data_IF_690163446415
#
_entry.id   IF_690163446415
#
_cell.length_a   1.000
_cell.length_b   1.000
_cell.length_c   1.000
_cell.angle_alpha   90.00
_cell.angle_beta   90.00
_cell.angle_gamma   90.00
#
_symmetry.space_group_name_H-M   'P 1'
#
loop_
_entity.id
_entity.type
_entity.pdbx_description
1 polymer ?
#
# COMPACT_ATOMS: atom_id res chain seq x y z
N UNK A 1 23.40 -33.72 77.46
CA UNK A 1 22.74 -33.99 75.74
C UNK A 1 22.16 -32.45 75.25
N UNK A 2 22.52 -31.74 74.23
CA UNK A 2 21.49 -30.40 73.77
C UNK A 2 20.78 -30.84 72.58
N UNK A 3 19.53 -30.59 72.97
CA UNK A 3 18.44 -31.16 72.14
C UNK A 3 17.97 -29.85 71.08
N UNK A 4 18.60 -29.29 69.73
CA UNK A 4 18.95 -28.63 68.96
C UNK A 4 17.24 -28.81 68.00
N UNK A 5 15.97 -27.61 68.90
CA UNK A 5 15.20 -27.96 67.94
C UNK A 5 15.16 -26.82 66.74
N UNK A 6 15.17 -28.08 65.51
CA UNK A 6 14.87 -27.40 63.87
C UNK A 6 13.53 -27.02 63.80
N UNK A 7 13.64 -25.49 63.76
CA UNK A 7 11.97 -24.96 63.48
C UNK A 7 11.61 -25.25 62.16
N UNK A 8 11.03 -26.42 61.13
CA UNK A 8 10.85 -26.14 60.29
C UNK A 8 9.98 -25.10 59.42
N UNK A 9 10.61 -23.63 58.83
CA UNK A 9 9.71 -23.24 58.38
C UNK A 9 8.77 -23.46 57.09
N UNK A 10 7.96 -24.24 57.66
CA UNK A 10 6.87 -24.49 56.21
C UNK A 10 6.58 -23.00 55.68
N UNK A 11 7.26 -22.89 54.16
CA UNK A 11 6.78 -21.96 53.48
C UNK A 11 5.23 -22.70 52.82
N UNK A 12 4.63 -22.13 53.23
CA UNK A 12 3.56 -21.98 52.46
C UNK A 12 3.01 -20.82 51.49
N UNK A 13 3.34 -21.59 49.99
CA UNK A 13 3.36 -20.87 48.94
C UNK A 13 2.03 -21.10 48.63
N UNK A 14 0.99 -19.90 49.12
CA UNK A 14 -0.24 -19.79 48.82
C UNK A 14 -0.24 -19.46 47.42
N UNK A 15 -1.00 -20.74 46.19
CA UNK A 15 -1.26 -20.23 45.04
C UNK A 15 -2.61 -18.97 45.45
N UNK A 16 -2.16 -18.09 44.98
CA UNK A 16 -2.75 -17.32 44.89
C UNK A 16 -3.89 -16.80 43.31
N UNK A 17 -5.25 -17.68 43.86
CA UNK A 17 -6.05 -17.27 43.18
C UNK A 17 -6.24 -16.39 42.33
N UNK A 18 -6.28 -15.76 41.54
CA UNK A 18 -6.37 -14.85 40.23
C UNK A 18 -7.56 -14.90 39.53
N UNK A 19 -9.09 -14.94 40.46
CA UNK A 19 -10.12 -15.24 39.89
C UNK A 19 -10.52 -14.10 38.85
N UNK A 20 -10.46 -14.24 37.76
CA UNK A 20 -11.00 -13.52 36.44
C UNK A 20 -10.28 -13.30 35.34
N UNK A 21 -10.83 -13.67 34.17
CA UNK A 21 -9.86 -13.70 32.82
C UNK A 21 -10.71 -12.04 32.41
N UNK A 22 -9.86 -11.82 31.72
CA UNK A 22 -10.92 -10.66 30.94
C UNK A 22 -10.71 -10.50 29.61
N UNK A 23 -12.05 -10.13 29.19
CA UNK A 23 -12.65 -10.68 27.96
C UNK A 23 -12.39 -8.92 27.61
N UNK A 24 -11.83 -9.22 26.16
CA UNK A 24 -11.39 -8.02 25.18
C UNK A 24 -12.49 -7.95 24.07
N UNK A 25 -13.18 -7.08 23.98
CA UNK A 25 -14.00 -6.67 22.94
C UNK A 25 -14.09 -5.69 21.48
N UNK A 26 -14.56 -5.87 20.46
CA UNK A 26 -14.70 -4.99 19.36
C UNK A 26 -15.63 -5.25 19.07
N UNK A 27 -16.70 -4.17 19.25
CA UNK A 27 -18.08 -3.85 18.55
C UNK A 27 -18.82 -4.98 19.09
N UNK A 28 -18.37 -4.80 20.51
CA UNK A 28 -19.02 -5.75 21.84
C UNK A 28 -19.03 -7.67 21.41
N UNK A 29 -18.81 -7.90 20.53
CA UNK A 29 -18.40 -9.24 20.38
C UNK A 29 -16.57 -9.31 21.30
N UNK A 30 -16.41 -10.56 21.83
CA UNK A 30 -15.32 -11.05 22.12
C UNK A 30 -13.94 -11.45 21.22
N UNK A 31 -13.04 -10.85 21.46
CA UNK A 31 -11.93 -11.28 20.27
C UNK A 31 -10.79 -12.18 20.75
N UNK A 32 -11.16 -11.79 22.06
CA UNK A 32 -9.89 -12.05 23.41
C UNK A 32 -10.34 -12.64 24.39
N UNK A 33 -10.19 -13.63 24.99
CA UNK A 33 -10.68 -13.46 26.77
C UNK A 33 -8.62 -14.64 27.08
N UNK A 34 -8.37 -13.60 28.00
CA UNK A 34 -7.35 -13.71 28.51
C UNK A 34 -7.02 -13.70 29.95
N UNK A 35 -6.13 -14.74 30.61
CA UNK A 35 -5.88 -14.42 31.96
C UNK A 35 -4.32 -14.13 32.80
N UNK A 36 -5.03 -13.42 34.17
CA UNK A 36 -3.54 -12.90 34.42
C UNK A 36 -2.37 -13.96 34.10
N UNK A 37 -2.40 -14.96 34.91
CA UNK A 37 -1.64 -16.24 35.00
C UNK A 37 -0.69 -16.18 33.54
N UNK A 38 -1.29 -16.12 32.43
CA UNK A 38 -0.65 -16.27 31.23
C UNK A 38 0.44 -15.14 31.49
N UNK A 39 0.48 -13.76 31.40
CA UNK A 39 1.61 -12.61 31.70
C UNK A 39 2.20 -12.59 32.89
N UNK A 40 2.55 -13.54 34.05
CA UNK A 40 3.00 -13.69 35.31
C UNK A 40 4.25 -14.36 34.90
N UNK A 41 5.39 -13.38 35.57
CA UNK A 41 6.96 -14.03 35.93
C UNK A 41 6.78 -15.46 37.16
N UNK A 42 6.81 -16.42 36.98
CA UNK A 42 7.58 -17.26 38.07
C UNK A 42 8.30 -17.11 39.39
N UNK A 43 7.92 -15.46 39.77
CA UNK A 43 9.16 -15.04 40.70
C UNK A 43 8.40 -15.20 42.28
N UNK A 44 9.14 -15.83 42.94
CA UNK A 44 8.66 -15.34 44.98
C UNK A 44 8.58 -13.85 44.89
N UNK A 45 7.13 -13.17 45.39
CA UNK A 45 7.13 -11.65 45.81
C UNK A 45 5.53 -11.73 45.08
N UNK A 46 5.77 -10.18 44.86
CA UNK A 46 5.07 -9.35 43.88
C UNK A 46 4.49 -9.84 42.88
N UNK A 47 3.26 -9.92 42.49
CA UNK A 47 3.48 -10.36 41.25
C UNK A 47 4.19 -9.38 40.18
N UNK A 48 4.46 -9.55 38.67
CA UNK A 48 5.33 -8.90 37.86
C UNK A 48 4.79 -9.31 36.43
N UNK A 49 4.71 -8.44 35.89
CA UNK A 49 4.35 -8.89 34.33
C UNK A 49 5.60 -9.30 33.49
N UNK A 50 5.23 -10.51 32.85
CA UNK A 50 5.60 -10.80 32.25
C UNK A 50 6.23 -9.97 30.88
N UNK A 51 6.96 -9.01 30.42
CA UNK A 51 7.11 -7.88 29.38
C UNK A 51 7.10 -8.77 28.12
N UNK A 52 7.61 -9.39 27.93
CA UNK A 52 8.01 -10.58 26.25
C UNK A 52 6.69 -10.90 26.58
N UNK A 53 5.93 -11.75 26.77
CA UNK A 53 4.65 -12.38 26.47
C UNK A 53 3.63 -11.24 26.67
N UNK A 54 3.42 -10.19 27.29
CA UNK A 54 3.03 -8.85 27.43
C UNK A 54 2.85 -8.45 25.31
N UNK A 55 4.31 -8.21 25.21
CA UNK A 55 4.79 -7.73 24.32
C UNK A 55 3.81 -8.36 22.78
N UNK A 56 4.10 -9.65 22.90
CA UNK A 56 3.32 -10.58 22.20
C UNK A 56 2.39 -10.94 22.23
N UNK A 57 1.32 -10.52 23.10
CA UNK A 57 0.26 -10.24 23.03
C UNK A 57 -0.62 -8.84 22.24
N UNK A 58 0.48 -7.90 22.61
CA UNK A 58 0.27 -6.53 21.78
C UNK A 58 0.30 -6.45 20.37
N UNK A 59 1.45 -7.38 20.09
CA UNK A 59 1.01 -7.54 18.36
C UNK A 59 0.42 -8.26 17.74
N UNK A 60 -0.21 -9.35 18.89
CA UNK A 60 -1.03 -9.87 17.85
C UNK A 60 -2.79 -9.43 18.14
N UNK A 61 -2.50 -8.88 19.31
CA UNK A 61 -3.80 -8.08 19.54
C UNK A 61 -3.92 -6.62 18.10
N UNK A 62 -2.67 -6.27 17.94
CA UNK A 62 -2.44 -5.20 16.84
C UNK A 62 -2.86 -5.39 15.78
N UNK A 63 -2.91 -6.36 15.06
CA UNK A 63 -3.03 -7.33 14.10
C UNK A 63 -4.39 -7.86 13.62
N UNK A 64 -4.52 -8.12 14.85
CA UNK A 64 -6.69 -8.62 14.55
C UNK A 64 -7.01 -7.15 14.63
N UNK A 65 -6.67 -6.56 15.08
CA UNK A 65 -7.89 -5.31 15.17
C UNK A 65 -7.38 -4.24 14.03
N UNK A 66 -6.46 -4.12 13.75
CA UNK A 66 -6.03 -3.36 12.48
C UNK A 66 -6.82 -3.42 11.68
N UNK A 67 -7.35 -2.75 10.81
CA UNK A 67 -7.84 -2.28 9.67
C UNK A 67 -7.09 -1.51 8.86
N UNK A 68 -6.45 -1.61 7.28
CA UNK A 68 -6.13 -1.05 6.49
C UNK A 68 -6.73 0.38 6.08
N UNK A 69 -6.68 1.57 6.01
CA UNK A 69 -7.36 2.34 5.58
C UNK A 69 -7.24 2.26 4.10
N UNK A 70 -9.05 2.78 3.21
CA UNK A 70 -9.07 2.52 2.08
C UNK A 70 -8.82 4.25 1.42
N UNK A 71 -8.32 4.24 0.01
CA UNK A 71 -8.46 5.60 -0.40
C UNK A 71 -9.79 5.85 -0.89
N UNK A 72 -9.84 7.31 -0.97
CA UNK A 72 -11.30 7.28 -2.47
C UNK A 72 -10.85 7.05 -3.85
N UNK A 73 -11.72 6.49 -4.37
CA UNK A 73 -11.84 6.43 -5.65
C UNK A 73 -12.40 6.88 -6.97
N UNK A 74 -12.11 7.30 -7.91
CA UNK A 74 -13.64 7.43 -9.57
C UNK A 74 -13.81 5.30 -9.73
N UNK A 75 -14.89 5.39 -9.54
CA UNK A 75 -15.52 4.23 -10.70
C UNK A 75 -15.25 4.62 -12.09
N UNK A 76 -16.12 3.27 -12.30
CA UNK A 76 -16.26 3.28 -14.18
C UNK A 76 -17.05 4.23 -14.64
N UNK A 77 -18.08 4.82 -13.64
CA UNK A 77 -19.01 5.82 -13.93
C UNK A 77 -18.47 7.31 -13.77
N UNK A 78 -17.46 7.41 -13.25
CA UNK A 78 -17.12 9.03 -12.92
C UNK A 78 -17.20 9.53 -11.71
N UNK A 79 -18.15 8.35 -10.94
CA UNK A 79 -18.28 8.77 -9.56
C UNK A 79 -17.51 8.77 -8.19
N UNK A 80 -17.06 9.63 -7.31
CA UNK A 80 -16.19 9.78 -6.50
C UNK A 80 -16.77 7.91 -5.47
N UNK A 81 -16.13 7.33 -5.26
CA UNK A 81 -16.81 6.52 -3.81
C UNK A 81 -15.33 6.69 -2.80
N UNK A 82 -16.38 7.04 -1.44
CA UNK A 82 -15.75 7.80 -0.69
C UNK A 82 -14.54 6.72 -0.10
N UNK A 83 -13.91 7.56 0.73
CA UNK A 83 -12.26 6.50 1.44
C UNK A 83 -12.89 6.03 2.75
N UNK A 84 -12.47 5.14 3.30
CA UNK A 84 -12.36 4.12 4.25
C UNK A 84 -11.19 4.47 5.08
N UNK A 85 -11.49 4.83 6.77
CA UNK A 85 -11.17 4.91 7.36
C UNK A 85 -10.52 4.01 8.14
N UNK A 86 -9.04 3.68 7.92
CA UNK A 86 -8.71 2.30 8.79
C UNK A 86 -8.71 2.64 10.41
N UNK A 87 -8.54 1.75 11.20
CA UNK A 87 -7.32 1.50 12.21
C UNK A 87 -6.55 1.15 12.83
N UNK A 88 -6.16 1.14 14.10
CA UNK A 88 -5.17 0.13 15.27
C UNK A 88 -5.30 0.20 16.05
N UNK A 89 -4.57 -0.64 17.37
CA UNK A 89 -4.66 -0.29 18.47
C UNK A 89 -4.27 1.09 19.25
N UNK A 90 -4.74 1.74 19.78
CA UNK A 90 -4.21 2.07 20.57
C UNK A 90 -3.44 1.67 22.08
N UNK A 91 -2.26 1.36 21.85
CA UNK A 91 -1.50 0.45 22.52
C UNK A 91 -1.46 1.28 23.78
N UNK A 92 -1.18 2.60 23.98
CA UNK A 92 -1.08 3.21 25.21
C UNK A 92 -2.21 2.79 26.42
N UNK A 93 -3.68 3.59 25.22
CA UNK A 93 -4.48 3.25 26.62
C UNK A 93 -5.38 1.84 26.65
N UNK A 94 -4.75 1.06 25.88
CA UNK A 94 -4.74 -0.46 26.21
C UNK A 94 -4.10 -0.82 27.48
N UNK A 95 -3.07 -0.35 27.33
CA UNK A 95 -1.69 -0.55 28.33
C UNK A 95 -2.47 -0.52 29.67
N UNK A 96 -3.09 1.20 29.72
CA UNK A 96 -3.22 1.70 30.95
C UNK A 96 -4.58 0.43 31.24
N UNK A 97 -5.50 0.15 30.69
CA UNK A 97 -6.74 -0.45 31.40
C UNK A 97 -6.28 -2.24 31.38
N UNK A 98 -5.07 -2.71 30.62
CA UNK A 98 -4.44 -3.90 31.00
C UNK A 98 -3.71 -3.71 32.29
N UNK A 99 -2.81 -2.90 32.89
CA UNK A 99 -2.35 -2.51 34.08
C UNK A 99 -3.37 -2.55 34.86
N UNK A 100 -4.03 -1.75 34.72
CA UNK A 100 -5.82 -1.76 35.83
C UNK A 100 -6.47 -3.14 35.81
N UNK A 101 -6.65 -3.78 34.98
CA UNK A 101 -6.95 -5.19 35.00
C UNK A 101 -5.76 -6.12 35.69
N UNK A 102 -4.85 -6.27 35.60
CA UNK A 102 -3.54 -7.17 35.98
C UNK A 102 -3.54 -7.19 37.61
N UNK A 103 -3.75 -5.74 37.68
CA UNK A 103 -3.26 -5.40 39.59
C UNK A 103 -4.46 -4.93 40.28
N UNK A 104 -5.93 -5.37 39.50
CA UNK A 104 -7.02 -4.82 39.97
C UNK A 104 -7.09 -6.40 40.59
N UNK A 105 -8.66 -6.69 41.05
CA UNK A 105 -9.38 -7.37 41.56
C UNK A 105 -10.47 -7.79 40.58
N UNK A 106 -10.98 -9.22 40.42
CA UNK A 106 -11.71 -9.88 39.86
C UNK A 106 -11.78 -9.87 38.16
N UNK A 107 -12.85 -10.20 37.46
CA UNK A 107 -12.74 -10.40 35.85
C UNK A 107 -13.23 -8.57 35.54
N UNK A 108 -12.31 -8.46 34.19
CA UNK A 108 -12.78 -6.93 33.35
C UNK A 108 -13.40 -7.63 32.12
N UNK A 109 -13.72 -6.56 31.19
CA UNK A 109 -14.18 -6.31 30.33
C UNK A 109 -13.55 -4.74 29.75
N UNK A 110 -12.60 -5.00 28.56
CA UNK A 110 -12.23 -4.04 27.83
C UNK A 110 -12.85 -3.94 26.72
N UNK A 111 -13.58 -2.87 25.85
CA UNK A 111 -13.55 -2.37 24.80
C UNK A 111 -12.35 -2.00 24.12
N UNK A 112 -11.45 -2.74 23.09
CA UNK A 112 -10.38 -2.40 22.37
C UNK A 112 -10.65 -0.91 21.85
N UNK A 113 -9.37 0.02 22.56
CA UNK A 113 -9.16 0.89 22.44
C UNK A 113 -8.69 1.21 20.84
N UNK A 114 -8.98 2.22 19.88
CA UNK A 114 -8.70 2.28 18.62
C UNK A 114 -8.27 3.75 18.27
N UNK A 115 -7.06 4.12 17.50
CA UNK A 115 -6.91 5.09 16.90
C UNK A 115 -7.62 4.79 15.23
N UNK A 116 -7.96 5.90 15.11
CA UNK A 116 -8.59 6.11 13.22
C UNK A 116 -6.78 6.37 12.33
N UNK A 117 -7.33 5.90 11.91
CA UNK A 117 -6.26 5.55 10.05
C UNK A 117 -6.38 6.61 8.96
N UNK A 118 -6.51 7.87 9.26
CA UNK A 118 -7.29 8.10 7.65
C UNK A 118 -6.02 8.09 6.52
N UNK A 119 -6.79 7.84 5.63
CA UNK A 119 -6.26 7.73 4.04
C UNK A 119 -5.54 8.96 3.62
N UNK A 120 -4.69 8.35 2.43
CA UNK A 120 -3.66 9.64 2.02
C UNK A 120 -4.55 10.51 0.95
N UNK A 121 -5.30 9.68 0.08
CA UNK A 121 -6.46 10.23 -0.86
C UNK A 121 -7.97 9.95 -0.25
N UNK A 122 -8.16 11.35 -0.03
CA UNK A 122 -9.97 11.75 0.69
C UNK A 122 -10.58 12.29 -0.23
N UNK A 123 -11.76 11.36 -0.51
CA UNK A 123 -12.60 12.23 -1.76
C UNK A 123 -12.90 13.57 -2.06
N UNK A 124 -12.50 14.86 -1.19
CA UNK A 124 -12.35 16.19 -0.97
C UNK A 124 -10.94 16.22 -2.35
N UNK A 125 -9.50 15.62 -2.36
CA UNK A 125 -8.81 15.65 -2.39
C UNK A 125 -9.00 15.31 -3.87
N UNK A 126 -9.89 14.43 -4.23
CA UNK A 126 -9.98 13.96 -5.46
C UNK A 126 -10.81 14.58 -5.82
N UNK A 127 -11.63 15.06 -5.59
CA UNK A 127 -12.58 15.90 -6.44
C UNK A 127 -11.70 17.24 -6.85
N UNK A 128 -10.70 17.84 -6.67
CA UNK A 128 -10.09 19.11 -6.11
C UNK A 128 -9.01 18.27 -7.45
N UNK A 129 -8.24 17.58 -7.42
CA UNK A 129 -6.73 17.15 -8.52
C UNK A 129 -8.16 16.07 -9.76
N UNK A 130 -9.07 16.19 -10.20
CA UNK A 130 -10.15 15.60 -11.23
C UNK A 130 -9.95 16.68 -12.01
N UNK A 131 -9.73 17.95 -11.81
CA UNK A 131 -10.32 19.34 -12.36
C UNK A 131 -10.19 19.45 -13.48
N UNK A 132 -8.67 19.51 -13.67
CA UNK A 132 -7.82 19.90 -14.85
C UNK A 132 -7.15 18.43 -15.40
N UNK A 133 -7.28 18.84 -16.84
CA UNK A 133 -6.27 17.78 -17.39
C UNK A 133 -5.74 18.20 -18.32
N UNK A 134 -4.40 17.87 -17.28
CA UNK A 134 -3.27 18.52 -17.98
C UNK A 134 -2.70 17.88 -18.79
N UNK A 135 -2.43 16.01 -19.10
CA UNK A 135 -1.71 15.53 -20.09
C UNK A 135 -2.88 14.22 -20.61
N UNK A 136 -2.80 13.93 -21.92
CA UNK A 136 -3.21 12.39 -22.16
C UNK A 136 -2.20 12.13 -23.80
N UNK A 137 -2.36 10.61 -23.55
CA UNK A 137 -2.14 9.53 -24.46
C UNK A 137 -3.11 8.26 -24.50
N UNK A 138 -2.93 8.00 -25.72
CA UNK A 138 -3.68 6.60 -26.12
C UNK A 138 -2.78 5.63 -26.97
N UNK A 139 -2.81 4.42 -26.80
CA UNK A 139 -2.31 3.51 -27.96
C UNK A 139 -3.74 2.42 -28.48
N UNK A 140 -2.98 1.27 -29.69
CA UNK A 140 -4.03 0.61 -29.52
C UNK A 140 -3.35 -0.75 -30.06
N UNK A 141 -4.59 -1.95 -29.68
CA UNK A 141 -3.63 -3.30 -29.85
C UNK A 141 -4.99 -4.29 -29.88
N UNK A 142 -4.53 -5.41 -30.58
CA UNK A 142 -5.36 -6.29 -31.34
C UNK A 142 -6.00 -7.12 -30.08
N UNK A 143 -7.87 -6.42 -30.15
CA UNK A 143 -8.52 -7.20 -28.52
C UNK A 143 -9.07 -8.74 -28.39
N UNK A 144 -8.26 -9.28 -30.23
CA UNK A 144 -8.36 -10.49 -30.49
C UNK A 144 -7.54 -11.59 -29.55
N UNK A 145 -6.26 -11.11 -29.72
CA UNK A 145 -4.92 -11.04 -28.79
C UNK A 145 -5.94 -11.52 -27.16
N UNK A 146 -6.46 -12.76 -26.73
CA UNK A 146 -7.14 -12.54 -25.20
C UNK A 146 -5.75 -12.21 -24.36
N UNK A 147 -4.82 -13.43 -24.05
CA UNK A 147 -3.87 -13.19 -23.37
C UNK A 147 -2.97 -11.48 -23.10
N UNK A 148 -2.89 -10.95 -23.94
CA UNK A 148 -2.27 -9.79 -23.93
C UNK A 148 -3.10 -8.49 -23.85
N UNK A 149 -4.42 -9.00 -24.15
CA UNK A 149 -5.47 -7.84 -23.37
C UNK A 149 -5.27 -7.84 -21.86
N UNK A 150 -5.25 -9.47 -21.59
CA UNK A 150 -5.76 -9.38 -20.16
C UNK A 150 -4.77 -8.95 -19.30
N UNK A 151 -3.19 -9.34 -20.15
CA UNK A 151 -2.13 -8.58 -19.30
C UNK A 151 -2.55 -6.98 -19.49
N UNK A 152 -2.88 -6.57 -20.20
CA UNK A 152 -2.91 -4.58 -20.07
C UNK A 152 -3.92 -4.45 -19.45
N UNK A 153 -4.94 -4.97 -18.95
CA UNK A 153 -6.08 -5.00 -18.26
C UNK A 153 -5.66 -4.85 -16.90
N UNK A 154 -5.35 -5.64 -16.71
CA UNK A 154 -3.99 -6.01 -15.03
C UNK A 154 -3.16 -4.58 -14.86
N UNK A 155 -2.45 -4.40 -15.98
CA UNK A 155 -1.66 -3.53 -15.93
C UNK A 155 -2.14 -1.96 -15.60
N UNK A 156 -3.18 -1.87 -16.74
CA UNK A 156 -3.80 -0.62 -16.62
C UNK A 156 -4.85 -0.18 -15.63
N UNK A 157 -5.57 -1.32 -14.64
CA UNK A 157 -6.19 -1.30 -13.35
C UNK A 157 -4.82 -1.00 -12.01
N UNK A 158 -4.15 -1.13 -12.19
CA UNK A 158 -2.64 -1.30 -11.50
C UNK A 158 -2.50 0.64 -11.49
N UNK A 159 -2.64 0.90 -12.63
CA UNK A 159 -2.09 2.47 -12.47
C UNK A 159 -3.67 3.52 -12.46
N UNK A 160 -4.57 2.89 -12.38
CA UNK A 160 -6.11 3.20 -12.28
C UNK A 160 -6.05 3.93 -10.92
N UNK A 161 -6.38 5.41 -11.19
CA UNK A 161 -6.40 6.11 -9.44
C UNK A 161 -5.34 6.17 -8.62
N UNK A 162 -4.27 5.87 -9.15
CA UNK A 162 -2.74 5.96 -8.64
C UNK A 162 -2.79 7.90 -8.31
N UNK A 163 -2.70 8.09 -7.37
CA UNK A 163 -2.22 9.61 -6.87
C UNK A 163 -0.82 9.89 -6.41
N UNK A 164 -0.20 10.71 -7.16
CA UNK A 164 1.41 11.09 -6.67
C UNK A 164 1.79 12.53 -6.91
N UNK A 165 1.66 12.52 -5.34
CA UNK A 165 1.96 14.00 -4.18
C UNK A 165 2.79 14.72 -5.23
N UNK A 166 3.04 15.76 -4.37
CA UNK A 166 4.20 17.11 -4.96
C UNK A 166 5.72 16.30 -4.31
N UNK A 167 6.98 16.30 -5.30
CA UNK A 167 8.07 16.06 -4.71
C UNK A 167 8.23 14.57 -4.79
N UNK A 168 7.00 13.65 -4.85
CA UNK A 168 7.29 12.34 -5.23
C UNK A 168 7.51 11.37 -6.23
N UNK A 169 8.55 10.38 -6.29
CA UNK A 169 9.26 9.85 -7.34
C UNK A 169 7.71 8.71 -8.30
N UNK A 170 7.55 8.49 -9.47
CA UNK A 170 7.08 7.42 -9.43
C UNK A 170 7.51 6.26 -10.12
N UNK A 171 7.58 4.91 -10.22
CA UNK A 171 8.32 4.03 -10.78
C UNK A 171 6.95 2.95 -11.53
N UNK A 172 6.82 2.79 -12.49
CA UNK A 172 5.89 1.68 -13.28
C UNK A 172 6.54 0.37 -12.39
N UNK A 173 7.02 -0.43 -12.11
CA UNK A 173 7.70 -1.30 -11.65
C UNK A 173 6.98 -1.54 -10.33
N UNK A 174 7.07 -0.46 -9.75
CA UNK A 174 7.06 -0.37 -7.98
C UNK A 174 5.40 -0.42 -8.50
N UNK A 175 4.84 0.19 -9.36
CA UNK A 175 3.61 0.19 -9.23
C UNK A 175 2.41 -0.95 -9.43
N UNK A 176 3.01 -1.08 -10.94
CA UNK A 176 2.32 -2.32 -11.48
C UNK A 176 2.82 -4.09 -11.00
N UNK A 177 3.86 -3.45 -10.24
CA UNK A 177 4.47 -4.82 -9.76
C UNK A 177 5.02 -5.62 -11.00
N UNK A 178 5.52 -7.27 -9.72
CA UNK A 178 6.55 -8.37 -11.08
C UNK A 178 5.35 -9.09 -11.72
N UNK A 179 5.49 -9.32 -12.60
CA UNK A 179 4.53 -10.25 -14.09
C UNK A 179 4.53 -11.54 -13.75
N UNK A 180 3.84 -11.96 -12.75
CA UNK A 180 3.93 -13.10 -12.69
C UNK A 180 2.43 -14.15 -13.03
N UNK A 181 2.20 -15.48 -12.80
CA UNK A 181 0.84 -16.06 -13.04
C UNK A 181 0.29 -16.15 -11.76
N UNK A 182 1.33 -15.90 -11.08
CA UNK A 182 0.31 -15.86 -9.35
C UNK A 182 -0.44 -14.85 -9.33
N UNK A 183 -0.57 -13.54 -9.79
CA UNK A 183 -0.87 -12.30 -10.22
C UNK A 183 -1.60 -12.32 -11.50
N UNK A 184 -1.68 -13.15 -11.84
CA UNK A 184 -2.71 -13.51 -13.06
C UNK A 184 -1.91 -13.34 -14.72
N UNK A 185 -0.67 -12.86 -14.50
CA UNK A 185 -0.34 -12.44 -15.79
C UNK A 185 -0.18 -13.78 -16.87
N UNK A 186 -0.59 -13.83 -17.97
CA UNK A 186 -0.35 -14.83 -18.77
C UNK A 186 0.39 -14.63 -19.87
N UNK A 187 0.45 -15.42 -20.26
CA UNK A 187 1.77 -15.96 -21.37
C UNK A 187 1.09 -14.61 -23.03
N UNK A 188 2.20 -14.27 -23.46
CA UNK A 188 1.56 -13.69 -24.73
C UNK A 188 3.18 -13.22 -25.33
N UNK A 189 2.99 -12.62 -26.73
CA UNK A 189 4.20 -12.21 -27.34
C UNK A 189 4.76 -10.77 -26.80
N UNK A 190 6.71 -11.39 -26.33
CA UNK A 190 7.09 -10.59 -25.75
C UNK A 190 8.26 -9.85 -26.53
N UNK A 191 9.32 -8.83 -26.67
CA UNK A 191 10.51 -8.73 -27.08
C UNK A 191 11.39 -8.89 -26.16
N UNK A 192 12.51 -9.89 -26.24
CA UNK A 192 13.78 -10.12 -25.28
C UNK A 192 15.17 -10.09 -25.97
N UNK A 193 16.06 -9.33 -25.56
CA UNK A 193 17.10 -8.68 -26.16
C UNK A 193 16.54 -8.59 -28.02
N UNK A 194 15.99 -7.70 -28.29
CA UNK A 194 15.36 -7.79 -29.55
C UNK A 194 15.01 -8.65 -30.29
N UNK A 195 14.52 -9.72 -30.34
CA UNK A 195 13.56 -10.99 -30.77
C UNK A 195 12.67 -10.94 -30.40
N UNK A 196 11.40 -11.63 -30.96
CA UNK A 196 9.91 -11.92 -30.60
C UNK A 196 10.25 -13.39 -30.07
N UNK A 197 9.99 -13.58 -28.79
CA UNK A 197 9.20 -14.64 -27.69
C UNK A 197 8.46 -14.52 -27.39
N UNK A 198 7.87 -15.87 -26.22
CA UNK A 198 6.49 -15.93 -26.07
C UNK A 198 6.70 -15.80 -24.59
N UNK A 199 6.65 -14.65 -23.48
CA UNK A 199 7.04 -14.76 -21.96
C UNK A 199 5.51 -14.28 -21.27
N UNK A 200 5.99 -14.30 -20.16
CA UNK A 200 4.30 -13.98 -18.79
C UNK A 200 4.62 -12.55 -19.22
N UNK A 201 3.29 -11.41 -18.87
CA UNK A 201 3.15 -10.16 -19.47
C UNK A 201 3.56 -9.83 -20.29
N UNK A 202 3.08 -10.35 -21.49
CA UNK A 202 3.28 -9.23 -22.86
C UNK A 202 2.26 -8.42 -22.82
N UNK A 203 2.81 -7.16 -24.01
CA UNK A 203 1.84 -6.13 -23.51
C UNK A 203 1.93 -4.49 -23.01
N UNK A 204 3.02 -5.25 -21.89
CA UNK A 204 3.27 -3.92 -20.77
C UNK A 204 3.67 -2.98 -21.41
N UNK A 205 4.82 -2.81 -21.70
CA UNK A 205 5.14 -1.84 -22.64
C UNK A 205 4.86 -0.93 -22.94
N UNK A 206 3.49 -1.38 -23.94
CA UNK A 206 2.48 -0.61 -24.65
C UNK A 206 1.78 0.11 -23.38
N UNK A 207 1.90 0.02 -22.45
CA UNK A 207 0.75 0.40 -21.19
C UNK A 207 2.14 1.46 -20.54
N UNK A 208 3.34 0.78 -20.27
CA UNK A 208 4.36 2.35 -20.01
C UNK A 208 4.62 3.06 -21.01
N UNK A 209 4.61 3.21 -22.89
CA UNK A 209 4.91 3.74 -23.28
C UNK A 209 3.39 4.80 -23.60
N UNK A 210 2.49 4.41 -23.35
CA UNK A 210 1.34 5.37 -22.80
C UNK A 210 1.22 5.82 -22.10
N UNK A 211 1.75 5.36 -20.67
CA UNK A 211 1.92 6.55 -19.69
C UNK A 211 2.95 7.56 -19.96
N UNK A 212 4.22 7.30 -20.39
CA UNK A 212 5.20 7.84 -20.50
C UNK A 212 5.06 9.16 -21.68
N UNK A 213 4.41 9.05 -22.56
CA UNK A 213 3.76 9.68 -23.35
C UNK A 213 2.43 10.85 -22.55
N UNK A 214 1.65 10.09 -21.96
CA UNK A 214 0.68 10.88 -20.91
C UNK A 214 0.93 12.00 -20.10
N UNK A 215 2.37 11.38 -19.50
CA UNK A 215 2.85 12.32 -18.69
C UNK A 215 3.95 13.21 -19.06
N UNK A 216 4.41 13.12 -20.34
CA UNK A 216 5.30 14.04 -20.73
C UNK A 216 4.87 15.41 -22.09
N UNK A 217 3.73 15.05 -22.12
CA UNK A 217 2.62 15.79 -22.38
C UNK A 217 1.67 16.63 -20.97
N UNK A 218 1.81 16.35 -20.06
CA UNK A 218 1.54 16.96 -18.72
C UNK A 218 3.12 17.41 -18.10
N UNK A 219 4.00 17.76 -19.08
CA UNK A 219 4.89 18.37 -18.35
C UNK A 219 5.70 17.84 -17.28
N UNK A 220 5.44 16.88 -16.48
CA UNK A 220 6.14 16.21 -15.65
C UNK A 220 7.68 15.93 -15.86
N UNK A 221 8.36 15.82 -15.07
CA UNK A 221 10.28 15.66 -15.36
C UNK A 221 9.79 14.08 -15.19
N UNK A 222 10.70 13.69 -16.17
CA UNK A 222 11.35 12.46 -16.73
C UNK A 222 12.76 12.17 -16.17
N UNK A 223 12.40 11.32 -15.19
CA UNK A 223 13.77 10.84 -14.39
C UNK A 223 14.40 9.68 -15.54
N UNK A 224 13.93 8.48 -15.37
CA UNK A 224 14.58 7.37 -15.91
C UNK A 224 13.40 6.94 -16.93
N UNK A 225 13.52 6.50 -18.49
CA UNK A 225 13.50 6.29 -19.53
C UNK A 225 14.64 5.27 -20.54
N UNK A 226 13.88 3.68 -20.48
CA UNK A 226 14.57 3.38 -22.04
C UNK A 226 14.01 3.06 -22.96
N UNK A 227 14.40 3.29 -24.24
CA UNK A 227 13.86 2.63 -25.51
C UNK A 227 14.15 1.16 -25.63
N UNK A 228 13.53 0.33 -26.43
CA UNK A 228 13.59 -0.64 -26.94
C UNK A 228 14.98 -0.46 -28.26
N UNK A 229 15.52 -1.44 -28.20
CA UNK A 229 16.39 -1.93 -29.20
C UNK A 229 16.33 -2.31 -30.99
N UNK A 230 14.59 -2.18 -30.65
CA UNK A 230 14.07 -2.06 -32.23
C UNK A 230 12.67 -1.27 -32.04
N UNK A 231 12.24 -0.92 -33.23
CA UNK A 231 10.67 -0.19 -33.05
C UNK A 231 9.52 -0.96 -32.99
N UNK A 232 9.19 -0.69 -32.17
CA UNK A 232 7.69 -1.01 -31.47
C UNK A 232 6.83 -0.30 -32.21
N UNK A 233 5.85 -1.33 -32.89
CA UNK A 233 4.05 -0.69 -33.55
C UNK A 233 2.91 -0.17 -33.22
N UNK A 234 3.47 0.43 -31.91
CA UNK A 234 2.16 1.31 -31.11
C UNK A 234 2.31 2.15 -30.69
N UNK A 235 3.46 3.21 -30.88
CA UNK A 235 4.37 4.39 -30.84
C UNK A 235 5.38 5.09 -31.88
N UNK A 236 5.14 6.09 -32.23
CA UNK A 236 5.97 6.66 -32.66
C UNK A 236 7.67 6.71 -32.34
N UNK A 237 8.79 6.29 -33.65
CA UNK A 237 10.19 6.31 -32.65
C UNK A 237 10.27 7.42 -32.07
N UNK A 238 11.15 6.80 -31.04
CA UNK A 238 11.53 7.98 -29.93
C UNK A 238 10.48 8.29 -28.56
N UNK A 239 9.41 7.59 -29.08
CA UNK A 239 7.85 7.29 -28.05
C UNK A 239 7.85 6.06 -27.04
N UNK A 240 8.90 5.34 -26.87
CA UNK A 240 8.43 4.13 -26.56
C UNK A 240 9.00 4.25 -24.71
N UNK A 241 8.88 3.32 -23.95
CA UNK A 241 9.64 3.32 -22.86
C UNK A 241 9.35 1.69 -22.20
N UNK A 242 10.61 1.34 -22.02
CA UNK A 242 10.72 -0.28 -21.96
C UNK A 242 10.44 -0.47 -20.70
N UNK A 243 9.83 -1.92 -19.91
CA UNK A 243 10.05 -2.12 -18.77
C UNK A 243 10.66 -3.21 -18.56
N UNK A 244 10.37 -3.96 -17.80
CA UNK A 244 11.30 -5.27 -16.98
C UNK A 244 11.62 -5.36 -15.37
N UNK A 245 10.84 -6.04 -14.91
CA UNK A 245 10.91 -6.44 -13.12
C UNK A 245 12.73 -5.92 -12.88
N UNK A 246 13.62 -6.89 -13.36
CA UNK A 246 15.05 -6.88 -13.02
C UNK A 246 15.61 -6.19 -13.96
N UNK A 247 15.47 -4.79 -14.59
CA UNK A 247 15.89 -4.34 -15.48
C UNK A 247 15.18 -2.75 -15.62
N UNK A 248 14.75 -2.96 -16.90
CA UNK A 248 14.75 -0.87 -17.24
C UNK A 248 13.47 -0.82 -16.01
N UNK A 249 13.15 0.23 -16.07
CA UNK A 249 11.88 0.95 -15.17
C UNK A 249 11.66 2.18 -15.89
N UNK A 250 10.41 2.85 -15.88
CA UNK A 250 9.87 3.65 -16.56
C UNK A 250 9.65 5.01 -14.87
N UNK A 251 10.39 5.86 -14.66
CA UNK A 251 10.14 6.83 -13.76
C UNK A 251 10.24 8.34 -14.04
N UNK A 252 9.10 8.91 -13.20
CA UNK A 252 8.76 10.52 -13.22
C UNK A 252 8.72 10.89 -12.41
N UNK A 253 8.74 12.49 -11.74
CA UNK A 253 8.68 13.12 -10.64
C UNK A 253 7.37 14.05 -10.77
N UNK A 254 6.82 14.34 -9.84
CA UNK A 254 5.68 15.08 -9.50
C UNK A 254 6.69 16.61 -9.25
N UNK A 255 6.94 17.50 -10.12
CA UNK A 255 7.35 18.23 -9.70
C UNK A 255 6.67 19.60 -9.56
N UNK A 256 5.29 19.44 -9.38
CA UNK A 256 3.90 20.66 -9.07
C UNK A 256 4.20 20.62 -7.54
N UNK A 257 3.15 21.60 -7.38
CA UNK A 257 3.41 22.24 -6.25
C UNK A 257 1.62 21.39 -5.76
N UNK A 258 0.81 20.47 -7.16
CA UNK A 258 -0.54 20.03 -6.58
C UNK A 258 -0.29 18.23 -6.66
N UNK A 259 -0.91 17.32 -6.15
CA UNK A 259 -0.96 15.83 -6.66
C UNK A 259 -1.60 15.64 -7.96
N UNK A 260 -1.24 14.95 -8.90
CA UNK A 260 -1.51 14.21 -9.98
C UNK A 260 -2.45 13.18 -9.96
N UNK A 261 -3.32 12.77 -10.41
CA UNK A 261 -4.46 11.78 -10.57
C UNK A 261 -3.72 10.92 -12.03
N UNK A 262 -4.02 10.27 -11.95
CA UNK A 262 -3.72 9.18 -13.16
C UNK A 262 -4.88 8.37 -13.54
N UNK A 263 -5.42 8.44 -14.06
CA UNK A 263 -6.45 7.83 -14.61
C UNK A 263 -6.33 6.84 -16.07
N UNK A 264 -6.60 5.79 -16.13
CA UNK A 264 -6.31 4.97 -16.82
C UNK A 264 -7.18 4.04 -17.47
N UNK A 265 -7.55 3.64 -18.63
CA UNK A 265 -9.13 2.60 -18.98
C UNK A 265 -8.18 2.06 -20.30
N UNK A 266 -8.91 0.70 -20.46
CA UNK A 266 -8.50 -0.25 -21.49
C UNK A 266 -9.69 -1.05 -22.34
N UNK A 267 -9.95 -0.57 -23.18
CA UNK A 267 -11.28 -1.11 -23.86
C UNK A 267 -10.96 -0.48 -25.50
N UNK A 268 -11.92 -1.83 -26.07
CA UNK A 268 -11.56 -2.11 -27.47
C UNK A 268 -10.94 -1.95 -28.01
N UNK A 269 -9.44 -2.39 -27.71
CA UNK A 269 -8.45 -2.92 -28.26
C UNK A 269 -7.59 -1.11 -28.21
N UNK A 270 -7.93 -0.68 -26.89
CA UNK A 270 -7.46 1.05 -26.91
C UNK A 270 -7.08 0.96 -25.77
N UNK A 271 -5.58 1.44 -25.33
CA UNK A 271 -4.94 1.50 -23.78
C UNK A 271 -5.41 3.51 -23.94
N UNK A 272 -6.11 4.08 -23.08
CA UNK A 272 -6.12 5.38 -22.85
C UNK A 272 -5.38 5.54 -21.53
N UNK A 273 -4.51 6.72 -21.39
CA UNK A 273 -4.15 7.42 -19.63
C UNK A 273 -4.33 8.49 -19.80
N UNK A 274 -4.62 9.29 -18.76
CA UNK A 274 -5.40 10.49 -18.89
C UNK A 274 -4.06 11.07 -17.20
N UNK A 275 -3.85 12.25 -17.28
CA UNK A 275 -3.21 13.31 -16.29
C UNK A 275 -4.06 14.42 -15.90
N UNK A 276 -4.40 14.23 -14.73
CA UNK A 276 -5.55 15.56 -14.08
C UNK A 276 -4.46 16.08 -12.95
N UNK A 277 -4.63 17.32 -12.76
CA UNK A 277 -4.58 18.30 -11.59
C UNK A 277 -5.60 18.99 -10.98
N UNK A 278 -5.36 19.68 -9.90
CA UNK A 278 -6.49 20.46 -9.52
C UNK A 278 -6.41 22.13 -10.86
N UNK A 279 -6.91 23.04 -10.50
CA UNK A 279 -6.91 24.16 -11.25
C UNK A 279 -5.63 25.19 -10.54
N UNK A 280 -5.35 24.72 -9.41
CA UNK A 280 -4.37 25.73 -8.61
C UNK A 280 -2.75 24.99 -8.83
N UNK A 281 -2.69 24.31 -10.04
CA UNK A 281 -1.17 23.50 -10.63
C UNK A 281 -0.66 24.84 -11.19
N UNK A 282 0.52 24.86 -10.46
CA UNK A 282 1.36 25.89 -11.25
C UNK A 282 2.35 25.62 -12.30
N UNK A 283 1.65 25.63 -13.12
CA UNK A 283 1.97 25.37 -14.57
C UNK A 283 2.56 26.58 -15.50
N UNK A 284 3.16 27.36 -14.75
CA UNK A 284 4.09 28.36 -15.03
C UNK A 284 5.08 27.90 -16.08
N UNK A 285 4.95 28.09 -17.67
CA UNK A 285 5.38 27.91 -19.07
C UNK A 285 6.56 28.45 -18.76
N UNK A 286 6.81 29.15 -18.87
CA UNK A 286 7.76 30.58 -18.44
C UNK A 286 9.31 29.99 -17.54
N UNK A 287 9.05 29.25 -16.02
CA UNK A 287 9.81 29.19 -15.45
C UNK A 287 10.38 27.60 -15.01
N UNK A 288 10.20 26.82 -16.12
CA UNK A 288 11.27 25.84 -16.49
C UNK A 288 12.79 26.53 -17.00
N UNK A 289 13.35 26.07 -16.41
CA UNK A 289 14.87 25.71 -17.15
C UNK A 289 14.40 24.56 -18.34
N UNK A 290 14.51 24.79 -19.20
CA UNK A 290 14.73 24.05 -20.39
C UNK A 290 16.01 23.22 -19.95
N UNK A 291 16.35 22.09 -19.34
CA UNK A 291 17.24 21.01 -19.62
C UNK A 291 17.37 20.92 -20.95
N UNK A 292 18.28 21.27 -21.54
CA UNK A 292 18.80 20.66 -22.59
C UNK A 292 19.84 19.47 -21.81
N UNK A 293 19.36 18.65 -21.58
CA UNK A 293 20.11 17.61 -20.69
C UNK A 293 20.15 16.77 -22.27
N UNK A 294 21.20 16.46 -22.55
CA UNK A 294 21.91 15.22 -23.92
C UNK A 294 21.21 14.23 -22.95
N UNK A 295 20.51 13.74 -23.63
CA UNK A 295 19.91 12.42 -22.98
C UNK A 295 21.22 11.31 -24.05
N UNK A 296 22.49 10.87 -23.52
CA UNK A 296 22.82 9.95 -23.87
C UNK A 296 22.43 9.11 -24.55
N UNK A 297 22.29 8.60 -26.02
CA UNK A 297 21.84 7.47 -26.77
C UNK A 297 22.25 6.15 -26.32
#
# INVERSE_FOLDING_TARGET
MKFIWITKLLLITQLVNYPGDLMITQQGETIFTINRSDFLIPFPGQPMIDSYKYSQFIDILDRQVYQEPGNAIIDDQDNIVQEQIGSKLNQQEFTNQFLTYFFGNGPAKIEVPTLSIYPKVDSELLSNIREQQIGQYQTYFNSNNKNRSHNISLAVEALNNHVLFPGEMFSFNRVVGKRTTERGYLKARVIVKGEFSEGIGGGICQVSSTLFNAVDKAGMEIVQRYSHSRRVPYVPPGRDATVSWYGPDFQFKNQYNQPILIRAKSQGGKVMIKIYSSDAINDDPGNHPALAINLKR
#
